data_IF_273317934086
#
_entry.id   IF_273317934086
#
_cell.length_a   1.000
_cell.length_b   1.000
_cell.length_c   1.000
_cell.angle_alpha   90.00
_cell.angle_beta   90.00
_cell.angle_gamma   90.00
#
_symmetry.space_group_name_H-M   'P 1'
#
loop_
_entity.id
_entity.type
_entity.pdbx_description
1 polymer ?
#
# COMPACT_ATOMS: atom_id res chain seq x y z
N UNK A 1 -14.61 3.10 -21.06
CA UNK A 1 -14.18 2.39 -20.18
C UNK A 1 -12.63 2.17 -20.25
N UNK A 2 -12.09 2.61 -19.30
CA UNK A 2 -10.48 1.77 -20.16
C UNK A 2 -10.79 0.46 -19.58
N UNK A 3 -9.59 -0.37 -20.00
CA UNK A 3 -9.72 -2.07 -20.51
C UNK A 3 -9.89 -2.48 -18.89
N UNK A 4 -8.59 -2.23 -18.44
CA UNK A 4 -8.31 -3.20 -16.71
C UNK A 4 -7.55 -2.22 -15.76
N UNK A 5 -7.43 -1.92 -14.39
CA UNK A 5 -6.56 -1.15 -13.69
C UNK A 5 -5.90 -2.53 -12.43
N UNK A 6 -4.44 -2.73 -12.26
CA UNK A 6 -4.14 -3.30 -11.11
C UNK A 6 -3.98 -2.40 -10.19
N UNK A 7 -4.46 -2.77 -8.80
CA UNK A 7 -4.26 -2.15 -7.38
C UNK A 7 -3.64 -2.65 -6.48
N UNK A 8 -2.68 -2.05 -6.07
CA UNK A 8 -1.25 -3.11 -4.80
C UNK A 8 -1.60 -1.75 -4.05
N UNK A 9 -1.99 -2.81 -2.68
CA UNK A 9 -1.48 -1.94 -1.70
C UNK A 9 0.47 -1.93 -1.05
N UNK A 10 0.60 -0.97 -0.46
CA UNK A 10 2.43 -1.08 -0.41
C UNK A 10 3.01 -2.05 0.69
N UNK A 11 2.63 -1.36 1.99
CA UNK A 11 3.39 -1.96 2.97
C UNK A 11 3.04 -3.14 3.22
N UNK A 12 3.84 -4.34 3.76
CA UNK A 12 3.33 -6.13 3.31
C UNK A 12 3.62 -6.56 1.72
N UNK A 13 2.92 -5.91 1.30
CA UNK A 13 2.20 -5.99 -0.38
C UNK A 13 3.67 -5.67 -0.89
N UNK A 14 3.99 -4.80 -1.88
CA UNK A 14 5.04 -4.23 -2.61
C UNK A 14 6.36 -4.43 -1.89
N UNK A 15 6.16 -4.01 -0.33
CA UNK A 15 7.44 -3.47 0.41
C UNK A 15 7.49 -5.48 1.28
N UNK A 16 8.35 -5.78 1.69
CA UNK A 16 8.50 -7.06 2.26
C UNK A 16 8.73 -6.60 3.93
N UNK A 17 8.48 -5.50 4.43
CA UNK A 17 8.62 -5.16 5.54
C UNK A 17 7.89 -3.51 5.70
N UNK A 18 7.04 -3.25 6.88
CA UNK A 18 6.46 -1.89 6.48
C UNK A 18 7.59 -0.77 7.36
N UNK A 19 7.25 0.25 6.67
CA UNK A 19 8.86 1.00 7.05
C UNK A 19 8.17 1.58 8.34
N UNK A 20 6.77 1.76 9.13
CA UNK A 20 6.60 2.42 10.55
C UNK A 20 7.50 1.27 11.85
N UNK A 21 7.45 -0.34 11.16
CA UNK A 21 8.84 -1.17 12.15
C UNK A 21 9.99 -0.67 11.93
N UNK A 22 10.59 -0.32 10.87
CA UNK A 22 11.60 0.07 10.59
C UNK A 22 12.21 1.48 11.37
N UNK A 23 11.09 2.39 11.64
CA UNK A 23 11.09 3.44 12.55
C UNK A 23 11.18 3.13 13.93
N UNK A 24 10.43 2.29 14.17
CA UNK A 24 10.17 1.89 15.55
C UNK A 24 11.46 1.01 15.50
N UNK A 25 12.26 0.10 15.26
CA UNK A 25 13.22 -0.89 15.68
C UNK A 25 14.36 -0.01 15.49
N UNK A 26 14.49 1.39 14.97
CA UNK A 26 16.00 2.25 15.02
C UNK A 26 15.89 3.47 15.59
N UNK A 27 14.81 4.01 15.92
CA UNK A 27 14.37 5.67 16.20
C UNK A 27 13.45 5.37 17.43
N UNK A 28 12.60 4.73 17.78
CA UNK A 28 11.13 4.44 18.45
C UNK A 28 11.05 3.20 19.91
N UNK A 29 12.21 3.09 20.77
CA UNK A 29 11.76 2.22 21.70
C UNK A 29 10.73 1.86 22.55
N UNK A 30 9.76 2.82 22.72
CA UNK A 30 8.73 2.73 22.75
C UNK A 30 7.13 2.09 22.05
N UNK A 31 7.82 2.57 20.83
CA UNK A 31 6.78 1.79 19.62
C UNK A 31 6.49 0.66 19.55
N UNK A 32 6.86 -0.35 20.68
CA UNK A 32 6.21 -1.57 20.30
C UNK A 32 5.60 -1.35 21.13
N UNK A 33 5.17 -0.74 22.90
CA UNK A 33 3.89 -0.85 23.72
C UNK A 33 2.77 -0.14 22.90
N UNK A 34 3.18 0.98 21.79
CA UNK A 34 2.35 1.93 21.21
C UNK A 34 1.28 1.09 20.47
N UNK A 35 2.58 0.21 19.55
CA UNK A 35 1.89 -0.74 18.55
C UNK A 35 0.94 -1.96 19.36
N UNK A 36 1.58 -2.14 20.85
CA UNK A 36 0.25 -3.21 21.13
C UNK A 36 -0.94 -2.40 21.37
N UNK A 37 -1.05 -1.18 22.19
CA UNK A 37 -2.36 -0.44 22.19
C UNK A 37 -2.49 -0.23 20.77
N UNK A 38 -2.52 0.26 19.61
CA UNK A 38 -3.10 0.22 18.43
C UNK A 38 -3.59 -1.26 18.02
N UNK A 39 -2.81 -2.00 18.41
CA UNK A 39 -3.57 -3.75 17.55
C UNK A 39 -4.45 -4.15 18.61
N UNK A 40 -4.57 -3.15 20.05
CA UNK A 40 -5.45 -3.52 20.98
C UNK A 40 -6.94 -2.44 20.19
N UNK A 41 -6.97 -1.91 19.59
CA UNK A 41 -8.11 -0.45 19.21
C UNK A 41 -7.94 0.36 19.67
N UNK A 42 -7.11 0.57 20.45
CA UNK A 42 -7.11 1.96 21.55
C UNK A 42 -6.87 3.70 21.42
N UNK A 43 -6.00 2.79 20.16
CA UNK A 43 -5.67 4.17 19.07
C UNK A 43 -5.77 3.88 17.51
N UNK A 44 -5.98 4.74 17.04
CA UNK A 44 -6.49 5.15 15.35
C UNK A 44 -5.08 4.65 14.87
N UNK A 45 -5.24 4.26 13.29
CA UNK A 45 -4.18 3.15 12.39
C UNK A 45 -3.87 5.47 12.08
N UNK A 46 -4.09 6.37 12.18
CA UNK A 46 -3.27 7.42 11.35
C UNK A 46 -2.87 7.98 12.75
N UNK A 47 -3.09 7.99 13.73
CA UNK A 47 -2.64 8.55 14.97
C UNK A 47 -1.59 7.32 15.47
N UNK A 48 -1.53 6.43 15.45
CA UNK A 48 0.05 5.39 15.36
C UNK A 48 0.76 5.77 13.99
N UNK A 49 0.62 5.78 12.97
CA UNK A 49 1.58 6.23 12.01
C UNK A 49 2.33 7.81 12.07
N UNK A 50 0.89 8.53 12.88
CA UNK A 50 1.79 10.15 13.03
C UNK A 50 2.84 9.57 14.07
N UNK A 51 2.67 9.13 15.17
CA UNK A 51 3.30 9.27 16.56
C UNK A 51 4.60 8.16 15.85
N UNK A 52 4.74 7.21 15.35
CA UNK A 52 5.55 6.70 15.20
C UNK A 52 6.52 7.58 13.88
N UNK A 53 6.10 8.21 13.22
CA UNK A 53 7.12 8.98 11.72
C UNK A 53 7.37 10.25 12.66
N UNK A 54 6.73 10.65 13.31
CA UNK A 54 7.52 12.35 14.02
C UNK A 54 8.61 11.57 15.15
N UNK A 55 8.58 10.66 15.61
CA UNK A 55 9.96 10.23 16.23
C UNK A 55 11.26 9.87 15.44
N UNK A 56 11.54 10.22 14.58
CA UNK A 56 12.61 9.95 13.87
C UNK A 56 13.96 10.76 14.18
N UNK A 57 13.01 12.22 14.36
CA UNK A 57 14.91 12.91 14.71
C UNK A 57 15.78 12.97 14.03
N UNK A 58 15.47 13.04 12.34
CA UNK A 58 16.84 12.65 11.48
C UNK A 58 16.75 13.93 10.84
N UNK A 59 18.16 14.19 9.72
CA UNK A 59 18.00 15.12 8.64
C UNK A 59 17.47 14.49 7.72
N UNK A 60 16.93 14.93 6.89
CA UNK A 60 16.06 14.71 5.65
C UNK A 60 16.72 13.42 4.60
N UNK A 61 18.05 13.81 4.47
CA UNK A 61 18.98 13.10 3.83
C UNK A 61 18.89 11.65 4.40
N UNK A 62 19.32 11.45 5.17
CA UNK A 62 19.23 10.64 5.95
C UNK A 62 17.63 9.24 6.40
N UNK A 63 16.88 9.94 6.28
CA UNK A 63 15.18 9.46 5.94
C UNK A 63 15.51 8.98 4.69
N UNK A 64 15.75 10.04 3.71
CA UNK A 64 15.91 9.04 2.27
C UNK A 64 16.45 8.19 2.28
N UNK A 65 18.02 7.87 3.22
CA UNK A 65 18.62 6.75 2.75
C UNK A 65 18.13 5.61 3.36
N UNK A 66 17.33 6.04 4.75
CA UNK A 66 16.86 4.93 5.50
C UNK A 66 15.14 4.03 4.56
N UNK A 67 14.42 5.07 3.90
CA UNK A 67 13.73 4.52 2.84
C UNK A 67 14.20 3.77 2.09
N UNK A 68 14.87 3.91 1.55
CA UNK A 68 15.82 3.61 0.31
C UNK A 68 16.48 2.13 0.62
N UNK A 69 16.52 1.92 2.21
CA UNK A 69 16.78 0.64 2.92
C UNK A 69 15.28 -0.88 2.68
N UNK A 70 14.08 0.29 2.13
CA UNK A 70 12.98 -0.86 2.41
C UNK A 70 12.95 -2.05 1.09
N UNK A 71 12.77 -3.00 2.02
CA UNK A 71 13.08 -4.56 1.14
C UNK A 71 11.93 -4.21 0.31
N UNK A 72 11.76 -4.14 -1.02
CA UNK A 72 10.44 -4.80 -1.96
C UNK A 72 10.70 -5.66 -2.84
N UNK A 73 9.58 -6.75 -2.83
CA UNK A 73 9.71 -7.44 -4.12
C UNK A 73 10.50 -6.96 -5.11
N UNK A 74 11.54 -8.01 -5.35
CA UNK A 74 12.16 -7.95 -6.56
C UNK A 74 11.63 -7.58 -8.01
N UNK A 75 10.41 -8.32 -7.88
CA UNK A 75 10.05 -8.53 -9.14
C UNK A 75 8.97 -7.65 -9.71
N UNK A 76 8.86 -6.59 -8.98
CA UNK A 76 7.52 -5.67 -8.58
C UNK A 76 7.57 -4.49 -9.95
N UNK A 77 9.13 -3.74 -10.16
CA UNK A 77 9.45 -3.16 -11.01
C UNK A 77 9.07 -3.10 -12.73
N UNK A 78 9.43 -5.02 -12.85
CA UNK A 78 9.28 -5.25 -14.23
C UNK A 78 7.39 -6.00 -14.04
N UNK A 79 7.05 -6.48 -13.13
CA UNK A 79 5.28 -6.47 -13.40
C UNK A 79 4.94 -5.40 -13.61
N UNK A 80 4.95 -3.91 -12.91
CA UNK A 80 4.31 -3.10 -12.87
C UNK A 80 4.76 -2.44 -14.32
N UNK A 81 6.12 -2.58 -15.06
CA UNK A 81 5.71 -2.63 -16.59
C UNK A 81 4.97 -3.03 -17.39
N UNK A 82 4.89 -4.84 -17.19
CA UNK A 82 4.70 -5.54 -17.93
C UNK A 82 2.82 -5.30 -18.05
N UNK A 83 2.44 -4.72 -16.59
CA UNK A 83 0.87 -4.68 -16.98
C UNK A 83 0.85 -2.93 -17.44
N UNK A 84 1.28 -2.25 -17.46
CA UNK A 84 1.65 -1.09 -18.09
C UNK A 84 1.59 -1.37 -19.58
N UNK A 85 2.60 -1.94 -20.30
CA UNK A 85 2.96 -2.62 -21.34
C UNK A 85 1.72 -3.83 -22.15
N UNK A 86 1.19 -4.26 -21.39
CA UNK A 86 -0.39 -4.51 -21.62
C UNK A 86 -1.51 -4.11 -21.21
N UNK A 87 -1.36 -2.67 -21.56
CA UNK A 87 -2.64 -1.81 -21.32
C UNK A 87 -3.65 -1.87 -20.19
N UNK A 88 -2.96 -2.37 -19.17
CA UNK A 88 -3.64 -1.72 -17.52
C UNK A 88 -2.81 -0.64 -17.12
N UNK A 89 -3.18 -0.42 -16.26
CA UNK A 89 -2.50 1.39 -15.45
C UNK A 89 -2.58 0.34 -14.04
N UNK A 90 -1.85 0.92 -13.44
CA UNK A 90 -1.20 0.43 -11.95
C UNK A 90 -1.33 1.45 -11.22
N UNK A 91 -1.79 1.09 -10.18
CA UNK A 91 -1.97 2.22 -8.93
C UNK A 91 -1.32 1.68 -7.78
N UNK A 92 -0.77 2.56 -6.76
CA UNK A 92 -0.60 2.16 -5.47
C UNK A 92 -1.44 3.02 -4.23
N UNK A 93 -2.31 2.00 -3.28
CA UNK A 93 -3.70 2.21 -2.80
C UNK A 93 -2.84 1.96 -1.01
N UNK A 94 -2.20 2.87 -0.62
CA UNK A 94 -1.81 2.56 0.87
C UNK A 94 -2.30 3.27 2.28
N UNK A 95 -2.64 2.79 3.19
CA UNK A 95 -3.02 3.81 4.36
C UNK A 95 -1.70 3.95 4.96
N UNK A 96 -0.27 4.20 4.69
CA UNK A 96 0.64 4.76 4.96
C UNK A 96 0.68 6.44 4.24
N UNK A 97 2.00 6.75 4.32
CA UNK A 97 2.35 7.75 3.21
C UNK A 97 3.00 8.03 2.16
N UNK A 98 2.55 8.70 0.69
CA UNK A 98 3.21 8.93 0.05
C UNK A 98 4.53 9.04 -0.05
N UNK A 99 5.02 9.86 0.90
CA UNK A 99 6.26 10.33 0.89
C UNK A 99 7.19 9.11 0.81
N UNK A 100 7.49 8.44 1.61
CA UNK A 100 8.01 7.29 1.52
C UNK A 100 8.31 6.24 0.04
N UNK A 101 6.78 5.91 -0.33
CA UNK A 101 6.21 5.20 -1.60
C UNK A 101 7.23 6.29 -2.81
N UNK A 102 6.82 7.20 -2.54
CA UNK A 102 8.00 8.28 -3.86
C UNK A 102 9.13 8.41 -4.26
N UNK A 103 10.00 8.05 -2.50
CA UNK A 103 10.99 7.91 -2.60
C UNK A 103 11.78 6.62 -3.25
N UNK A 104 10.77 5.29 -3.43
CA UNK A 104 11.27 3.91 -3.11
C UNK A 104 10.55 3.97 -4.36
N UNK A 105 9.82 4.70 -5.68
CA UNK A 105 9.37 4.83 -6.92
C UNK A 105 10.94 5.30 -7.58
N UNK A 106 11.01 6.43 -6.96
CA UNK A 106 11.90 7.07 -7.97
C UNK A 106 13.43 6.67 -7.46
N UNK A 107 13.74 5.42 -6.17
CA UNK A 107 15.00 4.54 -6.71
C UNK A 107 14.98 3.61 -7.72
N UNK A 108 13.69 3.30 -7.88
CA UNK A 108 13.73 2.19 -8.75
C UNK A 108 13.48 2.46 -10.32
N UNK A 109 13.36 3.40 -10.75
CA UNK A 109 13.12 4.55 -11.72
C UNK A 109 11.38 4.22 -12.57
N UNK A 110 10.18 3.76 -11.47
CA UNK A 110 9.63 3.35 -11.35
C UNK A 110 8.14 4.44 -11.78
N UNK A 111 8.09 4.47 -13.29
CA UNK A 111 7.29 5.39 -13.63
C UNK A 111 5.29 4.92 -13.80
N UNK A 112 4.46 6.74 -14.08
CA UNK A 112 3.45 6.05 -14.85
C UNK A 112 2.20 5.29 -13.59
N UNK A 113 2.44 5.73 -12.42
CA UNK A 113 2.21 4.93 -11.31
C UNK A 113 1.45 6.07 -10.43
N UNK A 114 -0.11 6.22 -10.33
CA UNK A 114 -0.82 6.50 -9.21
C UNK A 114 -0.88 6.30 -7.91
N UNK A 115 -0.40 7.12 -6.89
CA UNK A 115 -0.21 6.61 -6.00
C UNK A 115 -1.92 7.15 -5.05
N UNK A 116 -2.44 6.62 -4.55
CA UNK A 116 -3.49 6.96 -3.76
C UNK A 116 -3.15 6.65 -2.11
N UNK A 117 -2.55 7.53 -1.51
CA UNK A 117 -1.97 7.15 0.12
C UNK A 117 -2.56 8.66 1.00
N UNK A 118 -2.36 8.98 2.49
CA UNK A 118 -2.29 9.83 2.92
C UNK A 118 -1.16 10.64 2.57
N UNK A 119 -0.85 12.12 2.65
CA UNK A 119 -0.22 13.31 2.24
C UNK A 119 0.92 13.18 3.25
N UNK A 120 2.40 12.49 2.78
CA UNK A 120 3.28 13.22 3.50
C UNK A 120 4.54 13.98 2.94
N UNK A 121 5.00 14.66 3.86
CA UNK A 121 6.03 15.96 4.27
C UNK A 121 6.58 15.56 5.12
N UNK A 122 8.26 16.14 4.72
CA UNK A 122 8.95 16.51 5.71
C UNK A 122 9.48 17.70 6.58
N UNK A 123 9.29 17.34 7.79
CA UNK A 123 9.48 18.95 8.12
C UNK A 123 10.23 18.64 9.92
N UNK A 124 11.13 19.44 10.05
CA UNK A 124 11.50 19.36 11.90
C UNK A 124 11.70 18.06 12.21
N UNK A 125 12.75 17.64 11.17
CA UNK A 125 13.61 16.03 11.37
C UNK A 125 12.51 14.71 11.49
N UNK A 126 11.33 15.23 10.74
CA UNK A 126 10.33 13.78 11.08
C UNK A 126 9.63 13.84 9.20
N UNK A 127 9.05 12.55 9.49
CA UNK A 127 7.95 13.03 8.45
C UNK A 127 6.58 12.99 9.23
N UNK A 128 5.69 13.95 8.81
CA UNK A 128 4.81 14.14 9.21
C UNK A 128 3.24 13.99 8.11
N UNK A 129 2.43 13.61 8.59
CA UNK A 129 1.25 13.25 7.60
C UNK A 129 0.39 14.63 7.36
N UNK A 130 -0.47 15.10 6.58
CA UNK A 130 -1.57 16.04 6.07
C UNK A 130 -2.63 15.40 5.46
N UNK A 131 -3.87 15.31 6.57
CA UNK A 131 -4.85 14.70 6.46
C UNK A 131 -6.27 16.48 6.65
N UNK A 132 -6.58 15.42 5.17
CA UNK A 132 -7.95 16.46 4.51
C UNK A 132 -9.24 15.95 5.13
N UNK A 133 -10.13 16.44 5.82
CA UNK A 133 -11.20 15.24 6.30
C UNK A 133 -11.86 15.91 5.47
N UNK A 134 -12.14 16.88 4.17
CA UNK A 134 -13.29 17.10 3.15
C UNK A 134 -12.94 16.05 1.86
N UNK A 135 -11.30 15.60 1.91
CA UNK A 135 -11.12 15.11 0.66
C UNK A 135 -12.26 13.59 0.60
N UNK A 136 -12.37 13.35 -0.56
CA UNK A 136 -13.33 12.27 -0.92
C UNK A 136 -12.99 11.20 -0.73
N UNK A 137 -11.47 10.59 -0.35
CA UNK A 137 -11.18 9.42 0.06
C UNK A 137 -10.85 9.46 1.52
N UNK A 138 -11.73 10.59 2.50
CA UNK A 138 -11.13 10.41 4.19
C UNK A 138 -11.62 9.09 4.67
N UNK A 139 -11.03 8.99 5.42
CA UNK A 139 -11.34 7.61 6.52
C UNK A 139 -10.53 8.62 7.90
N UNK A 140 -11.64 8.32 8.62
CA UNK A 140 -11.58 9.14 9.91
C UNK A 140 -10.24 7.91 10.86
N UNK A 141 -10.21 6.82 11.08
CA UNK A 141 -9.48 5.83 10.95
C UNK A 141 -8.52 5.44 10.04
N UNK A 142 -8.02 5.44 9.18
CA UNK A 142 -6.94 5.52 8.31
C UNK A 142 -6.40 6.60 7.68
N UNK A 143 -6.92 7.81 7.60
CA UNK A 143 -6.66 9.00 6.67
C UNK A 143 -7.18 8.95 5.34
N UNK A 144 -7.32 7.57 4.78
CA UNK A 144 -7.79 6.89 3.75
C UNK A 144 -8.56 5.78 3.50
N UNK A 145 -10.25 6.10 3.03
CA UNK A 145 -10.66 5.19 2.25
C UNK A 145 -10.26 4.28 1.61
N UNK A 146 -9.72 2.86 1.44
CA UNK A 146 -9.13 2.33 0.27
C UNK A 146 -10.42 1.93 -0.75
N UNK A 147 -11.77 1.81 -0.08
CA UNK A 147 -12.96 1.01 -0.40
C UNK A 147 -13.25 2.01 -1.42
N UNK A 148 -13.46 3.60 -0.95
CA UNK A 148 -13.80 4.19 -2.06
C UNK A 148 -12.94 4.44 -3.65
N UNK A 149 -11.71 4.39 -3.03
CA UNK A 149 -10.61 4.65 -4.12
C UNK A 149 -11.48 3.20 -5.34
N UNK A 150 -10.77 2.21 -4.33
CA UNK A 150 -11.69 0.90 -5.83
C UNK A 150 -12.92 1.05 -6.10
N UNK A 151 -13.60 1.22 -5.63
CA UNK A 151 -15.30 2.03 -6.48
C UNK A 151 -15.45 2.83 -7.18
N UNK A 152 -14.18 4.23 -6.89
CA UNK A 152 -13.66 4.80 -7.98
C UNK A 152 -13.11 4.53 -9.19
N UNK A 153 -12.47 3.63 -8.69
CA UNK A 153 -11.84 2.85 -10.08
C UNK A 153 -12.84 2.03 -10.84
N UNK A 154 -13.33 1.84 -10.41
CA UNK A 154 -14.70 0.99 -10.69
C UNK A 154 -15.56 1.31 -12.03
N UNK A 155 -15.81 2.83 -11.12
CA UNK A 155 -16.67 3.88 -12.88
C UNK A 155 -15.84 4.06 -13.99
N UNK A 156 -14.38 3.78 -13.78
CA UNK A 156 -13.47 3.74 -14.81
C UNK A 156 -12.85 2.92 -15.42
N UNK A 157 -12.73 1.68 -14.67
CA UNK A 157 -12.16 0.43 -15.80
C UNK A 157 -13.35 -0.64 -15.45
N UNK A 158 -13.13 -1.40 -16.78
CA UNK A 158 -13.83 -2.38 -17.01
C UNK A 158 -13.96 -3.94 -15.62
N UNK A 159 -12.70 -3.94 -15.35
CA UNK A 159 -11.93 -4.54 -14.65
C UNK A 159 -11.15 -3.96 -13.18
N UNK A 160 -11.22 -4.38 -11.64
CA UNK A 160 -10.00 -3.94 -11.11
C UNK A 160 -9.55 -5.03 -10.43
N UNK A 161 -8.48 -5.11 -10.83
CA UNK A 161 -7.77 -5.81 -9.66
C UNK A 161 -6.86 -5.36 -8.35
N UNK A 162 -7.06 -6.24 -7.02
CA UNK A 162 -6.21 -5.64 -6.13
C UNK A 162 -5.56 -6.46 -5.81
N UNK A 163 -4.08 -6.60 -4.95
CA UNK A 163 -3.43 -7.02 -3.90
C UNK A 163 -2.97 -6.19 -2.84
N UNK A 164 -2.94 -6.95 -1.59
CA UNK A 164 -2.80 -6.83 0.08
C UNK A 164 -2.66 -7.59 0.85
N UNK A 165 -2.28 -7.13 1.83
CA UNK A 165 -1.77 -8.28 2.88
C UNK A 165 -2.81 -8.41 4.48
N UNK A 166 -3.25 -6.91 4.65
CA UNK A 166 -3.66 -7.09 6.16
C UNK A 166 -5.01 -6.09 6.23
N UNK A 167 -5.21 -6.31 7.31
CA UNK A 167 -6.55 -5.78 8.04
C UNK A 167 -7.40 -4.21 7.36
N UNK A 168 -6.57 -3.31 7.27
CA UNK A 168 -7.18 -2.24 6.10
C UNK A 168 -7.28 -2.32 4.54
N UNK A 169 -6.52 -3.94 4.08
CA UNK A 169 -7.40 -4.30 2.53
C UNK A 169 -8.11 -5.08 2.68
N UNK A 170 -8.74 -5.94 3.69
CA UNK A 170 -10.14 -6.63 3.40
C UNK A 170 -11.42 -6.10 3.70
N UNK A 171 -11.29 -4.34 3.36
CA UNK A 171 -12.16 -3.02 3.19
C UNK A 171 -12.48 -3.50 1.81
N UNK A 172 -11.30 -2.91 1.10
CA UNK A 172 -11.77 -2.49 -0.28
C UNK A 172 -11.60 -3.79 -1.39
N UNK A 173 -10.81 -4.77 -0.63
CA UNK A 173 -11.21 -6.22 -1.55
C UNK A 173 -12.59 -6.33 -1.89
N UNK A 174 -13.68 -5.91 -1.27
CA UNK A 174 -15.11 -6.66 -1.58
C UNK A 174 -15.67 -5.88 -2.71
N UNK A 175 -14.79 -4.77 -3.06
CA UNK A 175 -15.17 -4.26 -4.47
C UNK A 175 -14.42 -4.27 -5.30
N UNK A 176 -13.19 -5.01 -5.46
CA UNK A 176 -12.92 -5.30 -6.75
C UNK A 176 -13.04 -6.88 -7.36
N UNK A 177 -12.82 -6.41 -8.28
CA UNK A 177 -13.24 -8.01 -9.61
C UNK A 177 -12.70 -9.06 -9.09
N UNK A 178 -11.46 -8.73 -8.17
CA UNK A 178 -10.44 -10.04 -8.25
C UNK A 178 -9.32 -9.74 -7.07
N UNK A 179 -9.11 -9.98 -6.50
CA UNK A 179 -8.19 -9.79 -4.77
C UNK A 179 -7.35 -10.50 -4.66
N UNK A 180 -5.82 -10.49 -5.18
CA UNK A 180 -4.60 -11.63 -4.28
C UNK A 180 -4.39 -10.98 -3.09
N UNK A 181 -4.29 -12.22 -2.43
CA UNK A 181 -4.31 -12.07 -1.21
C UNK A 181 -2.63 -12.58 -0.67
N UNK A 182 -2.37 -11.64 0.36
CA UNK A 182 -1.06 -12.54 1.06
C UNK A 182 -1.31 -12.73 2.37
N UNK A 183 -0.45 -13.15 3.52
CA UNK A 183 -0.40 -12.99 4.63
C UNK A 183 -1.96 -13.48 5.37
N UNK A 184 -2.30 -12.03 6.35
CA UNK A 184 -3.14 -12.59 7.13
C UNK A 184 -4.78 -11.65 6.34
N UNK A 185 -4.48 -11.36 5.46
CA UNK A 185 -5.74 -10.75 4.64
C UNK A 185 -6.00 -12.30 4.52
N UNK A 186 -5.70 -13.33 3.76
CA UNK A 186 -5.83 -14.52 3.35
C UNK A 186 -7.50 -14.78 4.44
N UNK A 187 -6.86 -15.35 5.48
CA UNK A 187 -8.01 -15.86 6.96
C UNK A 187 -9.05 -14.47 6.99
N UNK A 188 -9.08 -13.35 7.04
CA UNK A 188 -9.91 -12.18 6.64
C UNK A 188 -10.77 -12.39 5.73
N UNK A 189 -10.56 -12.55 4.47
CA UNK A 189 -11.28 -13.04 2.91
C UNK A 189 -12.30 -14.10 3.28
N UNK A 190 -11.48 -15.21 4.05
CA UNK A 190 -12.31 -16.55 4.28
C UNK A 190 -13.24 -16.22 5.16
N UNK A 191 -13.47 -15.73 6.25
CA UNK A 191 -14.10 -15.46 6.90
C UNK A 191 -15.51 -14.54 6.50
N UNK A 192 -14.91 -13.92 5.51
CA UNK A 192 -15.91 -12.64 4.93
C UNK A 192 -16.81 -13.71 3.87
N UNK A 193 -16.02 -14.63 3.17
CA UNK A 193 -17.09 -15.03 2.02
C UNK A 193 -16.48 -14.36 0.67
N UNK A 194 -15.58 -13.82 1.08
CA UNK A 194 -14.80 -12.44 0.14
C UNK A 194 -13.97 -13.75 -0.85
N UNK A 195 -14.16 -14.22 -2.47
CA UNK A 195 -12.95 -15.27 -3.24
C UNK A 195 -11.70 -14.03 -3.14
N UNK A 196 -11.06 -15.22 -3.52
CA UNK A 196 -9.44 -14.22 -3.33
C UNK A 196 -8.82 -14.89 -4.07
N UNK A 197 -7.53 -14.91 -4.75
CA UNK A 197 -6.10 -15.73 -5.23
C UNK A 197 -5.02 -15.89 -3.63
N UNK A 198 -4.65 -16.72 -3.27
CA UNK A 198 -3.89 -16.71 -2.52
C UNK A 198 -2.35 -17.01 -2.95
N UNK A 199 -1.44 -15.62 -2.40
CA UNK A 199 -0.02 -15.29 -3.41
C UNK A 199 0.75 -15.03 -2.20
N UNK A 200 2.05 -15.35 -2.59
CA UNK A 200 3.26 -15.01 -2.09
C UNK A 200 4.13 -13.78 -2.76
N UNK A 201 4.44 -14.06 -4.14
CA UNK A 201 5.23 -13.01 -4.71
C UNK A 201 4.45 -12.32 -5.93
N UNK A 202 4.89 -11.54 -6.72
CA UNK A 202 3.81 -10.86 -7.82
C UNK A 202 4.40 -11.74 -9.15
N UNK A 203 5.60 -12.75 -9.23
CA UNK A 203 5.48 -13.75 -9.79
C UNK A 203 4.34 -14.17 -10.09
N UNK A 204 3.60 -14.66 -9.23
CA UNK A 204 2.53 -15.42 -9.31
C UNK A 204 0.92 -15.28 -9.65
N UNK A 205 1.25 -13.69 -9.18
CA UNK A 205 -0.23 -12.75 -10.08
C UNK A 205 0.08 -12.44 -11.34
N UNK A 206 1.75 -12.47 -11.80
CA UNK A 206 1.69 -12.23 -13.29
C UNK A 206 1.36 -13.39 -13.83
N UNK A 207 1.73 -14.57 -13.35
CA UNK A 207 0.89 -15.92 -14.08
C UNK A 207 -0.18 -16.03 -14.48
N UNK A 208 -0.90 -15.60 -13.60
CA UNK A 208 -2.04 -15.61 -13.49
C UNK A 208 -2.89 -14.59 -14.58
N UNK A 209 -2.23 -13.81 -14.42
CA UNK A 209 -2.82 -12.20 -15.74
C UNK A 209 -2.38 -12.88 -17.07
N UNK A 210 -1.45 -13.76 -17.38
CA UNK A 210 -0.99 -14.44 -18.54
C UNK A 210 -2.06 -15.54 -18.68
N UNK A 211 -2.12 -16.31 -17.35
CA UNK A 211 -3.73 -17.46 -17.84
C UNK A 211 -4.80 -17.07 -18.39
N UNK A 212 -4.95 -15.74 -17.79
CA UNK A 212 -5.92 -14.87 -18.54
C UNK A 212 -6.18 -13.94 -19.73
N UNK A 213 -4.62 -14.39 -20.33
CA UNK A 213 -4.49 -12.71 -21.61
C UNK A 213 -4.75 -11.70 -21.21
N UNK A 214 -4.22 -11.07 -20.20
CA UNK A 214 -4.43 -9.89 -20.06
C UNK A 214 -2.87 -9.33 -19.86
N UNK A 215 -1.97 -10.21 -20.23
CA UNK A 215 -0.42 -9.65 -19.97
C UNK A 215 -0.02 -11.12 -21.13
N UNK A 216 0.83 -10.85 -22.28
CA UNK A 216 1.54 -11.22 -23.09
C UNK A 216 2.77 -11.97 -22.16
N UNK A 217 3.29 -13.29 -22.98
CA UNK A 217 4.46 -13.95 -22.38
C UNK A 217 5.47 -13.16 -22.69
#
# INVERSE_FOLDING_TARGET
MKKWAFVSDFDGTISKKDFYWMVIDKYFSEGKELFKDWKAGKIKDIDFLATVFQSIHQEEAHIIEEIHTIPIDEYVPHFIKNVQENGGDFYILSAGTDYYIHHILKKYDIKNVTVFSNEGFFHEKNIHMRIDQNDWKYSERYGIDKSKVIQKLKEEYELVFFAGDSEPDSHPAVFADLTFAKDALQDMLEEKGVPYISVEEFTEIEEYLINKGLISR
#
